data_IF_965649291951
#
_entry.id   IF_965649291951
#
_cell.length_a   1.000
_cell.length_b   1.000
_cell.length_c   1.000
_cell.angle_alpha   90.00
_cell.angle_beta   90.00
_cell.angle_gamma   90.00
#
_symmetry.space_group_name_H-M   'P 1'
#
loop_
_entity.id
_entity.type
_entity.pdbx_description
1 polymer ?
#
# COMPACT_ATOMS: atom_id res chain seq x y z
N UNK A 1 -66.76 36.91 33.22
CA UNK A 1 -65.80 36.13 33.05
C UNK A 1 -65.97 35.51 31.72
N UNK A 2 -65.37 35.68 30.55
CA UNK A 2 -64.80 34.87 29.54
C UNK A 2 -63.36 35.19 28.99
N UNK A 3 -62.72 34.53 29.63
CA UNK A 3 -61.06 34.47 29.04
C UNK A 3 -61.41 33.99 28.00
N UNK A 4 -60.32 34.74 26.84
CA UNK A 4 -60.23 34.25 25.48
C UNK A 4 -58.92 33.31 25.56
N UNK A 5 -58.33 32.68 25.51
CA UNK A 5 -57.05 31.92 25.18
C UNK A 5 -56.36 31.99 24.04
N UNK A 6 -55.53 33.04 23.58
CA UNK A 6 -54.71 33.27 22.21
C UNK A 6 -53.77 32.12 22.39
N UNK A 7 -53.77 31.07 21.41
CA UNK A 7 -52.93 30.34 21.21
C UNK A 7 -51.91 30.87 20.05
N UNK A 8 -50.53 30.97 20.82
CA UNK A 8 -49.84 31.27 20.35
C UNK A 8 -48.76 30.41 19.16
N UNK A 9 -48.92 30.59 17.79
CA UNK A 9 -47.69 29.17 17.19
C UNK A 9 -46.68 29.55 17.01
N UNK A 10 -45.60 28.77 17.79
CA UNK A 10 -44.26 29.06 17.30
C UNK A 10 -43.85 28.29 16.14
N UNK A 11 -43.38 29.47 15.11
CA UNK A 11 -43.13 28.62 13.64
C UNK A 11 -41.59 28.55 14.15
N UNK A 12 -41.17 27.30 14.49
CA UNK A 12 -39.23 27.20 14.18
C UNK A 12 -38.82 27.05 13.04
N UNK A 13 -38.05 28.65 12.85
CA UNK A 13 -37.49 28.89 11.78
C UNK A 13 -36.55 27.50 11.94
N UNK A 14 -35.80 26.81 10.83
CA UNK A 14 -35.08 25.32 10.64
C UNK A 14 -33.81 26.11 10.01
N UNK A 15 -32.49 26.49 10.67
CA UNK A 15 -31.55 26.87 9.76
C UNK A 15 -30.83 25.90 9.32
N UNK A 16 -30.66 25.92 7.70
CA UNK A 16 -30.25 25.09 6.94
C UNK A 16 -28.67 24.79 7.69
N UNK A 17 -28.02 24.00 8.07
CA UNK A 17 -26.89 23.09 8.10
C UNK A 17 -25.96 23.41 6.98
N UNK A 18 -24.87 24.05 7.30
CA UNK A 18 -23.74 24.08 5.98
C UNK A 18 -23.26 22.64 6.20
N UNK A 19 -23.67 21.48 5.34
CA UNK A 19 -22.88 20.34 5.54
C UNK A 19 -21.42 20.24 4.30
N UNK A 20 -20.59 20.25 5.27
CA UNK A 20 -19.25 20.27 4.29
C UNK A 20 -18.79 18.77 4.35
N UNK A 21 -19.06 18.39 3.04
CA UNK A 21 -18.51 17.25 2.47
C UNK A 21 -17.06 16.78 2.47
N UNK A 22 -16.36 16.03 2.13
CA UNK A 22 -15.00 15.52 2.07
C UNK A 22 -15.41 14.49 0.75
N UNK A 23 -14.57 15.11 -0.60
CA UNK A 23 -14.71 13.87 -1.94
C UNK A 23 -13.81 12.62 -1.55
N UNK A 24 -14.25 11.20 -1.32
CA UNK A 24 -13.21 10.62 -1.26
C UNK A 24 -12.85 9.75 -2.11
N UNK A 25 -11.81 10.15 -3.25
CA UNK A 25 -11.01 9.21 -4.58
C UNK A 25 -10.16 8.17 -3.72
N UNK A 26 -10.59 7.17 -4.86
CA UNK A 26 -9.40 5.94 -4.70
C UNK A 26 -8.70 5.73 -5.81
N UNK A 27 -7.53 5.95 -5.18
CA UNK A 27 -6.92 5.91 -6.19
C UNK A 27 -6.33 4.12 -6.42
N UNK A 28 -6.09 3.76 -7.79
CA UNK A 28 -6.22 2.35 -8.44
C UNK A 28 -4.87 2.38 -9.19
N UNK A 29 -3.99 3.00 -9.30
CA UNK A 29 -2.64 3.67 -10.61
C UNK A 29 -3.74 4.47 -11.49
N UNK A 30 -4.82 5.01 -11.65
CA UNK A 30 -5.69 5.68 -12.27
C UNK A 30 -5.50 6.84 -12.62
N UNK A 31 -5.11 7.99 -13.35
CA UNK A 31 -5.31 9.12 -13.21
C UNK A 31 -6.97 9.83 -12.53
N UNK A 32 -6.40 10.03 -11.60
CA UNK A 32 -7.24 10.99 -10.37
C UNK A 32 -7.98 12.40 -11.37
N UNK A 33 -9.11 12.19 -11.57
CA UNK A 33 -9.76 13.84 -12.53
C UNK A 33 -10.05 14.33 -11.28
N UNK A 34 -9.76 15.55 -10.80
CA UNK A 34 -9.65 17.29 -9.58
C UNK A 34 -10.27 18.11 -10.54
N UNK A 35 -11.42 18.88 -10.53
CA UNK A 35 -12.02 19.66 -11.50
C UNK A 35 -11.65 20.80 -10.27
N UNK A 36 -11.12 21.52 -10.71
CA UNK A 36 -11.07 23.49 -9.92
C UNK A 36 -12.11 24.35 -10.35
N UNK A 37 -12.10 25.14 -9.54
CA UNK A 37 -12.51 26.46 -9.79
C UNK A 37 -11.57 27.73 -9.67
N UNK A 38 -11.64 28.73 -10.86
CA UNK A 38 -10.77 29.93 -11.35
C UNK A 38 -11.03 30.68 -9.91
N UNK A 39 -10.06 31.38 -8.93
CA UNK A 39 -9.72 31.92 -7.75
C UNK A 39 -10.70 31.04 -6.58
N UNK A 40 -10.68 30.06 -6.65
CA UNK A 40 -11.02 29.11 -5.68
C UNK A 40 -9.93 27.87 -5.38
N UNK A 41 -9.07 28.11 -3.82
CA UNK A 41 -8.46 27.50 -3.33
C UNK A 41 -9.05 25.75 -3.26
N UNK A 42 -8.33 24.70 -3.55
CA UNK A 42 -9.20 23.42 -3.60
C UNK A 42 -7.95 22.37 -2.92
N UNK A 43 -8.17 22.25 -1.51
CA UNK A 43 -6.76 20.97 -1.04
C UNK A 43 -7.31 19.53 -1.21
N UNK A 44 -5.97 18.92 -1.28
CA UNK A 44 -6.38 17.44 -2.12
C UNK A 44 -5.26 17.07 -0.62
N UNK A 45 -5.72 16.16 0.19
CA UNK A 45 -5.40 15.25 1.23
C UNK A 45 -4.98 14.07 0.61
N UNK A 46 -3.26 13.81 0.51
CA UNK A 46 -2.43 12.32 -0.24
C UNK A 46 -2.08 11.65 0.98
N UNK A 47 -2.37 12.04 2.39
CA UNK A 47 -1.69 11.36 3.37
C UNK A 47 -0.26 11.35 3.58
N UNK A 48 0.39 11.85 2.40
CA UNK A 48 1.88 11.60 2.38
C UNK A 48 2.26 13.08 1.39
N UNK A 49 3.80 12.57 1.81
CA UNK A 49 4.41 13.85 1.72
C UNK A 49 4.83 13.62 0.10
N UNK A 50 4.58 14.78 -0.80
CA UNK A 50 4.68 14.33 -2.31
C UNK A 50 5.05 15.67 -2.96
N UNK A 51 6.15 15.28 -3.84
CA UNK A 51 6.91 16.34 -4.73
C UNK A 51 6.07 16.38 -6.03
N UNK A 52 5.80 17.45 -6.64
CA UNK A 52 4.65 17.69 -7.64
C UNK A 52 5.39 18.30 -8.99
N UNK A 53 5.30 17.75 -9.89
CA UNK A 53 5.92 18.10 -11.27
C UNK A 53 4.67 18.69 -11.78
N UNK A 54 4.83 20.46 -11.83
CA UNK A 54 3.98 21.06 -13.12
C UNK A 54 4.45 21.14 -14.33
N UNK A 55 4.04 20.60 -14.98
CA UNK A 55 3.56 21.21 -16.74
C UNK A 55 3.90 22.76 -16.87
N UNK A 56 5.02 23.24 -17.86
CA UNK A 56 5.45 23.97 -18.18
C UNK A 56 4.22 25.10 -18.80
N UNK A 57 3.36 24.61 -19.31
CA UNK A 57 1.88 25.32 -19.79
C UNK A 57 1.07 25.77 -18.41
N UNK A 58 1.33 25.46 -17.11
CA UNK A 58 0.47 25.48 -15.99
C UNK A 58 1.62 26.53 -15.48
N UNK A 59 2.51 26.99 -15.67
CA UNK A 59 3.42 27.70 -14.93
C UNK A 59 2.65 29.28 -15.17
N UNK A 60 2.30 29.69 -13.69
CA UNK A 60 1.68 30.74 -13.85
C UNK A 60 0.30 30.71 -13.55
N UNK A 61 -0.45 29.90 -14.10
CA UNK A 61 -1.66 29.67 -14.43
C UNK A 61 -2.42 29.05 -12.93
N UNK A 62 -1.39 27.87 -12.51
CA UNK A 62 -1.55 27.51 -11.30
C UNK A 62 -0.64 27.17 -10.15
N UNK A 63 -0.86 27.91 -8.71
CA UNK A 63 -0.26 27.53 -7.71
C UNK A 63 -0.13 26.25 -7.21
N UNK A 64 0.21 26.01 -6.70
CA UNK A 64 0.47 24.60 -6.24
C UNK A 64 1.71 24.46 -5.18
N UNK A 65 0.74 24.19 -3.77
CA UNK A 65 1.88 23.85 -2.82
C UNK A 65 1.62 22.83 -1.97
N UNK A 66 2.57 21.91 -1.58
CA UNK A 66 2.66 20.82 -0.83
C UNK A 66 2.93 20.93 0.53
N UNK A 67 2.25 20.80 1.01
CA UNK A 67 2.80 20.38 2.71
C UNK A 67 1.96 19.81 3.53
N UNK A 68 2.78 19.05 4.70
CA UNK A 68 1.76 18.11 5.76
C UNK A 68 1.05 16.75 5.03
N UNK A 69 1.76 16.55 4.07
CA UNK A 69 0.94 15.64 3.17
C UNK A 69 -0.88 15.74 2.62
N UNK A 70 -0.96 17.21 2.55
CA UNK A 70 -1.78 17.88 1.38
C UNK A 70 -1.35 18.84 0.65
N UNK A 71 -2.14 18.96 -0.44
CA UNK A 71 -1.38 19.65 -1.54
C UNK A 71 -2.85 21.06 -1.77
N UNK A 72 -2.45 22.00 -1.81
CA UNK A 72 -2.72 23.21 -2.11
C UNK A 72 -2.70 23.70 -3.20
N UNK A 73 -4.31 23.38 -4.40
CA UNK A 73 -4.28 23.66 -5.79
C UNK A 73 -4.63 25.27 -5.87
N UNK A 74 -4.54 25.97 -6.47
CA UNK A 74 -5.46 27.20 -7.18
C UNK A 74 -5.13 27.75 -8.66
N UNK A 75 -6.19 27.63 -9.18
CA UNK A 75 -6.23 27.80 -10.73
C UNK A 75 -6.60 29.40 -10.66
N UNK A 76 -5.24 30.75 -11.05
CA UNK A 76 -5.76 31.61 -11.51
C UNK A 76 -6.45 31.99 -12.58
N UNK A 77 -6.54 31.57 -13.98
CA UNK A 77 -6.90 31.48 -15.12
C UNK A 77 -7.75 29.92 -15.38
N UNK A 78 -8.91 30.15 -16.48
CA UNK A 78 -8.97 28.99 -16.67
C UNK A 78 -7.71 27.85 -17.78
N UNK A 79 -8.07 26.34 -17.16
CA UNK A 79 -7.10 25.28 -17.67
C UNK A 79 -7.77 24.60 -18.35
N UNK A 80 -7.42 24.03 -19.47
CA UNK A 80 -7.88 23.08 -20.08
C UNK A 80 -7.37 21.69 -19.03
N UNK A 81 -7.84 20.30 -19.56
CA UNK A 81 -7.58 19.27 -18.93
C UNK A 81 -6.03 18.48 -18.95
N UNK A 82 -5.43 18.65 -17.85
CA UNK A 82 -3.93 18.66 -18.00
C UNK A 82 -3.42 17.94 -16.80
N UNK A 83 -2.41 17.38 -16.62
CA UNK A 83 -1.87 16.27 -15.70
C UNK A 83 -0.72 16.55 -15.52
N UNK A 84 -0.99 16.66 -13.89
CA UNK A 84 0.45 16.91 -12.82
C UNK A 84 0.88 15.17 -12.29
N UNK A 85 2.31 15.21 -12.26
CA UNK A 85 3.04 14.25 -11.20
C UNK A 85 3.25 14.54 -10.10
N UNK A 86 2.66 13.33 -9.09
CA UNK A 86 2.93 13.30 -7.42
C UNK A 86 3.84 12.57 -7.52
N UNK A 87 5.11 12.66 -6.87
CA UNK A 87 5.83 11.73 -7.02
C UNK A 87 5.98 11.53 -4.91
N UNK A 88 5.84 10.52 -4.37
CA UNK A 88 6.46 10.67 -2.74
C UNK A 88 7.46 10.08 -2.73
N UNK A 89 7.63 11.20 -1.63
CA UNK A 89 9.15 12.15 -1.03
C UNK A 89 9.72 10.23 -0.56
N UNK A 90 9.03 9.59 -0.18
CA UNK A 90 9.77 8.29 0.66
C UNK A 90 10.19 6.95 0.00
N UNK A 91 9.42 6.70 -0.94
CA UNK A 91 9.14 5.67 -1.78
C UNK A 91 9.72 5.75 -3.67
N UNK A 92 9.88 7.17 -3.98
CA UNK A 92 9.79 7.76 -4.93
C UNK A 92 8.29 7.25 -6.16
N UNK A 93 7.23 6.58 -5.46
CA UNK A 93 6.25 5.87 -5.97
C UNK A 93 5.11 7.69 -6.54
N UNK A 94 5.06 6.98 -8.00
CA UNK A 94 4.19 8.44 -8.71
C UNK A 94 2.75 7.89 -9.21
N UNK A 95 2.23 8.72 -8.95
CA UNK A 95 0.51 9.09 -8.96
C UNK A 95 0.46 10.30 -9.92
N UNK A 96 -0.53 10.01 -10.91
CA UNK A 96 -0.79 11.02 -11.26
C UNK A 96 -2.24 11.59 -11.10
N UNK A 97 -2.12 12.67 -11.32
CA UNK A 97 -3.59 13.96 -11.15
C UNK A 97 -4.06 14.20 -12.69
N UNK A 98 -5.27 14.52 -13.22
CA UNK A 98 -5.84 15.10 -13.97
C UNK A 98 -6.33 16.67 -13.72
N UNK A 99 -6.30 17.50 -13.90
CA UNK A 99 -6.55 18.78 -13.38
C UNK A 99 -7.26 19.48 -14.44
N UNK A 100 -8.31 20.32 -14.24
CA UNK A 100 -9.26 21.03 -15.00
C UNK A 100 -9.53 22.30 -14.42
N UNK A 101 -9.69 23.93 -14.82
CA UNK A 101 -9.75 24.87 -14.47
C UNK A 101 -11.52 25.59 -14.90
N UNK A 102 -12.34 25.36 -14.57
CA UNK A 102 -13.53 26.58 -14.94
C UNK A 102 -14.04 27.79 -14.61
N UNK A 103 -14.40 28.49 -14.94
CA UNK A 103 -14.97 30.01 -14.18
C UNK A 103 -16.18 29.46 -13.36
N UNK A 104 -16.09 30.42 -12.24
CA UNK A 104 -16.98 30.23 -11.19
C UNK A 104 -17.92 30.93 -11.59
N UNK A 105 -19.45 30.12 -11.77
CA UNK A 105 -21.03 30.86 -11.85
C UNK A 105 -21.22 31.25 -10.84
N UNK A 106 -21.77 32.49 -11.21
CA UNK A 106 -22.42 33.66 -10.04
C UNK A 106 -22.50 32.66 -8.48
N UNK A 107 -23.18 31.82 -8.36
CA UNK A 107 -23.62 31.53 -7.47
C UNK A 107 -23.08 30.09 -6.99
N UNK A 108 -21.89 29.99 -7.50
CA UNK A 108 -21.09 28.76 -7.41
C UNK A 108 -20.43 28.04 -5.96
N UNK A 109 -20.63 27.52 -5.22
CA UNK A 109 -20.17 27.33 -3.83
C UNK A 109 -18.64 26.46 -4.37
N UNK A 110 -17.71 27.04 -3.19
CA UNK A 110 -16.10 26.49 -2.96
C UNK A 110 -16.17 24.94 -3.42
N UNK A 111 -15.67 24.32 -4.38
CA UNK A 111 -15.58 22.94 -4.28
C UNK A 111 -14.70 22.42 -3.40
N UNK A 112 -15.58 21.32 -2.81
CA UNK A 112 -15.17 20.49 -1.96
C UNK A 112 -13.86 20.02 -1.62
N UNK A 113 -13.12 19.88 -0.91
CA UNK A 113 -11.84 19.52 -0.75
C UNK A 113 -11.72 17.66 -0.80
N UNK A 114 -11.17 16.94 -1.65
CA UNK A 114 -10.74 15.98 -1.84
C UNK A 114 -10.26 15.33 -0.90
N UNK A 115 -9.94 14.17 -0.76
CA UNK A 115 -9.01 12.87 0.15
C UNK A 115 -8.83 11.58 -0.77
N UNK A 116 -7.61 11.88 -1.42
CA UNK A 116 -6.74 10.23 -1.88
C UNK A 116 -6.68 9.31 -0.94
N UNK A 117 -7.93 8.04 -1.08
CA UNK A 117 -7.29 6.92 -0.14
C UNK A 117 -6.48 6.27 -1.25
N UNK A 118 -5.14 5.78 -0.69
CA UNK A 118 -4.65 4.66 -1.68
C UNK A 118 -5.09 3.79 -1.61
N UNK A 119 -5.24 3.09 -3.28
CA UNK A 119 -6.35 1.49 -3.27
C UNK A 119 -5.26 0.85 -2.63
N UNK A 120 -6.08 -0.29 -2.29
CA UNK A 120 -5.31 -1.52 -1.88
C UNK A 120 -4.01 -2.05 -2.19
N UNK A 121 -3.13 -1.84 -0.95
CA UNK A 121 -1.69 -2.15 -1.91
C UNK A 121 -1.85 -3.85 -2.51
N UNK A 122 -1.32 -3.96 -3.83
CA UNK A 122 -1.51 -5.18 -4.55
C UNK A 122 -0.92 -6.29 -3.26
N UNK A 123 -1.40 -7.27 -3.14
CA UNK A 123 -1.22 -8.43 -2.07
C UNK A 123 0.43 -8.68 -2.61
N UNK A 124 0.92 -8.48 -0.93
CA UNK A 124 2.42 -8.88 -1.01
C UNK A 124 2.61 -10.07 -1.64
N UNK A 125 3.53 -10.15 -2.68
CA UNK A 125 4.02 -11.67 -3.29
C UNK A 125 4.42 -11.94 -1.87
N UNK A 126 4.53 -13.56 -2.30
CA UNK A 126 3.82 -14.56 -1.36
C UNK A 126 5.53 -14.95 -0.69
N UNK A 127 5.50 -14.21 0.39
CA UNK A 127 6.92 -14.53 1.16
C UNK A 127 7.68 -13.21 1.58
N UNK A 128 7.08 -12.37 0.63
CA UNK A 128 7.33 -11.06 1.52
C UNK A 128 7.05 -10.10 2.74
N UNK A 129 7.81 -9.68 3.11
CA UNK A 129 7.81 -8.92 4.55
C UNK A 129 6.82 -7.70 3.92
N UNK A 130 5.69 -7.38 4.94
CA UNK A 130 5.02 -6.21 4.56
C UNK A 130 5.83 -4.83 4.81
N UNK A 131 6.54 -4.15 4.15
CA UNK A 131 7.24 -2.53 4.78
C UNK A 131 5.93 -1.87 5.22
N UNK A 132 6.41 -1.85 6.58
CA UNK A 132 5.63 -1.12 7.61
C UNK A 132 5.01 1.09 6.86
N UNK A 133 3.71 0.60 6.19
CA UNK A 133 3.85 2.35 5.86
C UNK A 133 3.32 2.70 6.86
N UNK A 134 3.60 3.74 7.23
CA UNK A 134 3.58 4.84 8.35
C UNK A 134 2.63 4.81 8.37
N UNK A 135 1.43 4.40 9.31
CA UNK A 135 0.10 4.77 9.38
C UNK A 135 -0.12 5.70 10.29
N UNK A 136 -1.00 6.82 9.98
CA UNK A 136 -0.83 8.41 10.69
C UNK A 136 -1.60 8.32 11.77
N UNK A 137 -1.65 6.78 12.52
CA UNK A 137 -2.95 6.62 13.58
C UNK A 137 -1.39 6.64 14.69
N UNK A 138 -0.20 7.22 14.50
CA UNK A 138 0.33 6.73 15.77
C UNK A 138 1.60 8.13 16.09
N UNK A 139 1.12 9.04 16.53
CA UNK A 139 1.67 9.98 16.96
C UNK A 139 1.28 9.74 18.69
N UNK A 140 2.14 9.12 19.50
CA UNK A 140 2.71 9.56 20.59
C UNK A 140 3.07 7.95 21.27
N UNK A 141 4.84 7.95 21.28
CA UNK A 141 5.41 7.07 22.33
C UNK A 141 7.01 7.19 22.02
N UNK A 142 7.66 8.51 22.23
CA UNK A 142 8.80 8.45 21.94
C UNK A 142 9.44 6.83 22.96
N UNK A 143 9.46 5.87 21.85
CA UNK A 143 10.89 4.69 22.14
C UNK A 143 11.31 4.35 20.53
N UNK A 144 12.74 4.97 19.99
CA UNK A 144 13.46 4.03 19.24
C UNK A 144 13.53 2.77 19.28
N UNK A 145 12.26 2.32 19.18
CA UNK A 145 12.41 0.03 19.26
C UNK A 145 12.65 0.38 17.56
N UNK A 146 13.84 -0.57 16.94
CA UNK A 146 14.20 -1.29 16.08
C UNK A 146 12.59 -1.87 15.65
N UNK A 147 12.57 -1.61 13.55
CA UNK A 147 11.57 -1.48 13.15
C UNK A 147 11.08 -2.84 13.82
N UNK A 148 10.34 -3.25 14.14
CA UNK A 148 9.52 -4.61 14.46
C UNK A 148 9.09 -5.29 13.02
N UNK A 149 9.52 -6.33 12.44
CA UNK A 149 9.14 -7.11 10.80
C UNK A 149 7.77 -6.93 11.24
N UNK A 150 6.61 -6.51 10.44
CA UNK A 150 5.64 -6.72 9.89
C UNK A 150 5.64 -8.76 9.61
N UNK A 151 4.22 -9.25 10.50
CA UNK A 151 4.21 -10.44 9.98
C UNK A 151 4.21 -10.78 8.52
N UNK A 152 4.90 -11.75 8.67
CA UNK A 152 4.40 -11.61 7.20
C UNK A 152 3.36 -12.64 6.96
N UNK A 153 2.75 -12.50 5.98
CA UNK A 153 0.71 -13.29 5.82
C UNK A 153 0.96 -14.53 5.69
N UNK A 154 2.33 -15.12 5.44
CA UNK A 154 2.17 -16.79 4.76
C UNK A 154 2.87 -17.05 6.17
N UNK A 155 2.77 -18.67 7.00
CA UNK A 155 4.04 -18.78 7.52
C UNK A 155 5.64 -19.14 6.96
N UNK A 156 6.14 -19.17 7.85
CA UNK A 156 7.63 -18.86 7.68
C UNK A 156 7.88 -20.46 6.91
N UNK A 157 7.10 -21.69 7.57
CA UNK A 157 7.58 -23.10 7.07
C UNK A 157 7.07 -23.50 5.57
N UNK A 158 5.85 -23.05 5.58
CA UNK A 158 5.25 -23.13 4.06
C UNK A 158 6.24 -22.48 2.73
N UNK A 159 6.86 -20.63 3.40
CA UNK A 159 7.45 -20.43 2.27
C UNK A 159 8.98 -20.78 2.18
N UNK A 160 9.33 -21.42 3.20
CA UNK A 160 11.00 -22.27 2.80
C UNK A 160 10.81 -23.32 2.45
N UNK A 161 9.56 -24.09 2.83
CA UNK A 161 9.24 -25.74 1.59
C UNK A 161 9.02 -25.15 0.43
N UNK A 162 8.34 -24.30 -0.17
CA UNK A 162 7.42 -24.06 -1.48
C UNK A 162 9.26 -23.59 -2.27
N UNK A 163 10.30 -22.48 -1.60
CA UNK A 163 11.76 -21.93 -1.89
C UNK A 163 12.32 -23.26 -2.58
N UNK A 164 12.33 -23.94 -0.81
CA UNK A 164 13.35 -25.54 -1.15
C UNK A 164 12.72 -25.90 -2.38
N UNK A 165 10.99 -26.41 -2.73
CA UNK A 165 10.96 -27.28 -3.91
C UNK A 165 11.35 -26.58 -4.98
N UNK A 166 11.86 -25.23 -5.19
CA UNK A 166 11.42 -24.45 -6.29
C UNK A 166 13.03 -24.60 -6.95
N UNK A 167 13.92 -24.91 -5.50
CA UNK A 167 15.75 -24.55 -6.01
C UNK A 167 15.95 -26.28 -6.48
N UNK A 168 15.28 -27.30 -5.77
CA UNK A 168 15.42 -28.46 -6.26
C UNK A 168 14.69 -28.84 -7.37
N UNK A 169 13.37 -28.52 -8.07
CA UNK A 169 12.88 -29.15 -9.33
C UNK A 169 12.57 -27.86 -10.21
N UNK A 170 12.73 -26.88 -10.13
CA UNK A 170 12.14 -25.73 -11.14
C UNK A 170 13.59 -25.09 -11.40
N UNK A 171 13.33 -25.19 -12.92
CA UNK A 171 14.40 -23.83 -13.63
C UNK A 171 14.84 -22.72 -12.54
N UNK A 172 16.11 -22.40 -12.51
CA UNK A 172 16.29 -21.67 -11.92
C UNK A 172 15.66 -19.83 -12.08
N UNK A 173 15.21 -19.57 -13.00
CA UNK A 173 15.05 -18.33 -13.96
C UNK A 173 13.42 -18.38 -13.33
N UNK A 174 12.78 -19.34 -13.08
CA UNK A 174 11.44 -19.51 -11.91
C UNK A 174 10.98 -19.48 -10.49
N UNK A 175 12.68 -19.42 -9.70
CA UNK A 175 12.30 -19.43 -8.79
C UNK A 175 12.25 -17.74 -8.32
N UNK A 176 11.24 -17.90 -7.46
CA UNK A 176 10.74 -16.88 -6.39
C UNK A 176 11.08 -16.04 -5.81
N UNK A 177 12.53 -15.24 -5.71
CA UNK A 177 12.88 -14.73 -4.55
C UNK A 177 12.69 -14.33 -3.49
N UNK A 178 12.84 -15.06 -2.06
CA UNK A 178 12.48 -14.48 -0.53
C UNK A 178 13.35 -13.69 -0.02
N UNK A 179 12.62 -13.23 0.40
CA UNK A 179 13.65 -12.12 1.30
C UNK A 179 14.21 -12.63 2.64
N UNK A 180 15.61 -12.50 3.16
CA UNK A 180 15.84 -13.01 3.90
C UNK A 180 16.18 -14.58 4.19
N UNK A 181 16.02 -15.57 3.10
CA UNK A 181 16.24 -16.68 2.80
C UNK A 181 18.07 -16.82 2.46
N UNK A 182 18.38 -17.78 3.62
CA UNK A 182 19.75 -18.10 3.31
C UNK A 182 20.37 -19.57 2.97
N UNK A 183 21.32 -19.59 2.51
CA UNK A 183 21.68 -21.11 2.29
C UNK A 183 23.02 -21.45 3.34
N UNK A 184 22.26 -22.80 4.18
CA UNK A 184 22.91 -23.28 4.72
C UNK A 184 24.06 -24.45 4.56
N UNK A 185 24.66 -24.30 4.98
CA UNK A 185 26.15 -25.16 4.65
C UNK A 185 25.79 -26.54 5.35
N UNK A 186 25.44 -27.99 4.80
CA UNK A 186 25.12 -28.99 5.21
C UNK A 186 26.31 -29.89 4.96
N UNK A 187 26.95 -30.70 6.18
CA UNK A 187 28.04 -31.48 6.25
C UNK A 187 27.72 -32.61 4.76
N UNK A 188 28.20 -33.14 3.66
CA UNK A 188 27.99 -33.90 2.65
C UNK A 188 27.77 -35.55 3.60
N UNK A 189 28.46 -35.57 4.32
CA UNK A 189 28.70 -36.79 5.70
C UNK A 189 27.52 -36.83 6.69
N UNK A 190 26.31 -36.17 6.63
CA UNK A 190 25.40 -36.12 7.44
C UNK A 190 24.59 -37.08 7.96
N UNK A 191 25.14 -37.78 9.13
CA UNK A 191 24.24 -39.05 9.45
C UNK A 191 22.97 -39.61 9.54
N UNK A 192 22.51 -39.88 8.20
CA UNK A 192 20.72 -39.73 8.19
C UNK A 192 20.23 -41.34 8.32
N UNK A 193 21.29 -42.21 9.03
CA UNK A 193 20.49 -43.39 8.85
C UNK A 193 19.51 -43.78 9.92
N UNK A 194 19.39 -43.12 10.88
CA UNK A 194 18.01 -42.79 11.85
C UNK A 194 16.90 -42.24 10.98
N UNK A 195 16.79 -41.69 9.97
CA UNK A 195 15.26 -40.99 9.22
C UNK A 195 14.32 -42.44 9.15
N UNK A 196 14.66 -43.05 8.53
CA UNK A 196 13.51 -44.65 8.53
C UNK A 196 14.72 -45.91 8.11
N UNK A 197 15.15 -46.43 9.78
CA UNK A 197 16.06 -47.13 9.65
C UNK A 197 15.41 -49.06 9.79
N UNK A 198 14.42 -49.19 9.42
CA UNK A 198 13.48 -50.09 9.08
C UNK A 198 13.17 -50.43 6.97
N UNK A 199 13.57 -49.56 6.88
CA UNK A 199 13.44 -49.43 5.28
C UNK A 199 14.69 -49.71 4.62
N UNK A 200 14.69 -50.58 3.07
CA UNK A 200 15.85 -50.42 2.59
C UNK A 200 16.25 -49.31 1.95
N UNK A 201 16.62 -48.30 2.61
CA UNK A 201 17.08 -46.74 1.35
C UNK A 201 18.37 -46.57 1.45
N UNK A 202 18.60 -45.27 1.02
CA UNK A 202 19.86 -44.54 1.02
C UNK A 202 19.28 -43.26 0.71
N UNK A 203 20.01 -42.48 1.77
CA UNK A 203 19.39 -41.02 2.24
C UNK A 203 20.67 -40.14 2.28
N UNK A 204 20.68 -39.02 1.05
CA UNK A 204 21.80 -38.19 1.35
C UNK A 204 20.76 -36.75 1.16
N UNK A 205 21.76 -35.58 2.15
CA UNK A 205 21.70 -34.62 2.12
C UNK A 205 22.03 -33.78 0.35
N UNK A 206 20.82 -32.93 -0.05
CA UNK A 206 21.36 -32.27 -1.47
C UNK A 206 21.45 -30.52 -1.11
N UNK A 207 20.72 -30.12 0.05
CA UNK A 207 21.06 -28.60 0.67
C UNK A 207 20.17 -28.05 1.59
N UNK A 208 20.37 -26.91 2.29
CA UNK A 208 19.53 -26.92 3.37
C UNK A 208 19.39 -24.99 3.54
N UNK A 209 18.18 -24.85 3.61
CA UNK A 209 17.97 -23.25 3.25
C UNK A 209 17.40 -22.38 5.41
N UNK A 210 17.54 -21.26 5.75
CA UNK A 210 16.97 -21.04 6.48
C UNK A 210 16.11 -19.42 6.07
N UNK A 211 15.22 -19.85 6.86
CA UNK A 211 14.32 -18.49 7.14
C UNK A 211 14.00 -17.74 8.53
N UNK A 212 14.71 -16.66 8.87
CA UNK A 212 14.15 -16.89 10.86
C UNK A 212 14.95 -17.90 11.35
N UNK A 213 13.99 -18.23 12.56
CA UNK A 213 14.44 -19.44 13.22
C UNK A 213 13.91 -20.72 12.80
N UNK A 214 13.60 -20.64 11.21
CA UNK A 214 12.93 -22.34 10.71
C UNK A 214 14.14 -22.52 10.04
N UNK A 215 14.43 -23.70 9.76
CA UNK A 215 15.88 -24.77 8.73
C UNK A 215 14.82 -25.50 8.00
N UNK A 216 14.91 -25.73 7.52
CA UNK A 216 14.62 -26.66 5.97
C UNK A 216 15.89 -27.40 5.32
N UNK A 217 15.83 -28.74 5.42
CA UNK A 217 17.04 -29.34 4.86
C UNK A 217 16.51 -30.83 3.92
N UNK A 218 16.68 -30.69 2.64
CA UNK A 218 16.41 -31.09 1.47
C UNK A 218 17.31 -32.53 1.56
N UNK A 219 16.59 -33.94 1.55
CA UNK A 219 17.02 -35.42 1.29
C UNK A 219 16.59 -35.75 0.23
N UNK A 220 17.58 -36.55 -0.09
CA UNK A 220 17.44 -37.68 -1.35
C UNK A 220 17.07 -38.85 -0.57
N UNK A 221 15.99 -39.35 -1.07
CA UNK A 221 15.58 -41.14 -0.89
C UNK A 221 15.58 -42.02 -2.13
N UNK A 222 16.91 -42.69 -2.14
CA UNK A 222 16.93 -43.74 -2.77
C UNK A 222 16.49 -45.26 -2.69
N UNK A 223 15.75 -45.66 -3.13
CA UNK A 223 15.32 -47.19 -2.70
C UNK A 223 16.39 -48.28 -3.15
N UNK A 224 16.76 -48.79 -2.39
CA UNK A 224 17.98 -50.26 -2.23
C UNK A 224 17.50 -51.68 -2.40
N UNK A 225 15.80 -52.07 -2.52
CA UNK A 225 15.42 -52.69 -2.40
C UNK A 225 15.57 -53.69 -3.81
N UNK A 226 16.06 -55.26 -3.87
CA UNK A 226 16.30 -55.76 -5.22
C UNK A 226 15.08 -55.51 -6.08
N UNK A 227 13.85 -55.44 -5.43
CA UNK A 227 12.25 -55.04 -6.53
C UNK A 227 12.32 -54.10 -6.73
N UNK A 228 12.84 -53.44 -8.40
CA UNK A 228 12.24 -52.68 -8.96
C UNK A 228 10.48 -52.47 -9.24
N UNK A 229 10.10 -51.49 -9.37
CA UNK A 229 8.55 -51.34 -10.38
C UNK A 229 8.64 -51.29 -11.67
#
# INVERSE_FOLDING_TARGET
MIRKSTGSLLLMLALPTLAHAVEILRWERIPLAIPLTVGQERIVFVDRNVRVGVPRDLQGKLRVQSTGGALYLLANEPIPPARLRLQDATNGEQMLIDIAATEATADQQPREPVRIVAGEPVAPHYGQSREAQPSAAAKQTEHAEAPKAVPRETPVPVVLTRYAAQMLYAPLRTVEPVDGVGQVRVKRQLDLTTLLPSLPITATALGAWRLDDYYITAVKLQNASAQHL
#
